data_IF_170143808848
#
_entry.id   IF_170143808848
#
_cell.length_a   1.000
_cell.length_b   1.000
_cell.length_c   1.000
_cell.angle_alpha   90.00
_cell.angle_beta   90.00
_cell.angle_gamma   90.00
#
_symmetry.space_group_name_H-M   'P 1'
#
loop_
_entity.id
_entity.type
_entity.pdbx_description
1 polymer ?
#
# COMPACT_ATOMS: atom_id res chain seq x y z
N UNK A 1 8.94 -16.06 -7.95
CA UNK A 1 7.91 -15.39 -9.19
C UNK A 1 7.50 -14.12 -8.33
N UNK A 2 6.55 -14.77 -7.47
CA UNK A 2 5.53 -13.28 -7.28
C UNK A 2 6.45 -11.94 -6.29
N UNK A 3 7.23 -12.34 -5.14
CA UNK A 3 8.29 -10.88 -4.68
C UNK A 3 9.11 -10.54 -5.88
N UNK A 4 9.43 -11.39 -6.80
CA UNK A 4 10.06 -10.37 -8.43
C UNK A 4 9.45 -9.45 -8.54
N UNK A 5 8.12 -9.70 -8.98
CA UNK A 5 7.07 -8.28 -9.16
C UNK A 5 6.91 -7.58 -8.56
N UNK A 6 6.84 -8.00 -7.25
CA UNK A 6 6.48 -6.70 -6.03
C UNK A 6 7.77 -6.19 -6.47
N UNK A 7 9.36 -6.60 -6.38
CA UNK A 7 10.43 -6.13 -6.18
C UNK A 7 10.28 -4.64 -7.31
N UNK A 8 9.99 -5.32 -8.52
CA UNK A 8 10.02 -4.58 -9.70
C UNK A 8 9.24 -3.28 -9.50
N UNK A 9 7.97 -3.78 -9.31
CA UNK A 9 7.07 -2.55 -9.17
C UNK A 9 7.84 -1.88 -8.15
N UNK A 10 7.90 -2.25 -7.11
CA UNK A 10 8.73 -1.45 -5.64
C UNK A 10 9.74 -0.53 -6.61
N UNK A 11 10.57 -0.83 -7.51
CA UNK A 11 11.75 -0.80 -8.12
C UNK A 11 11.20 0.74 -9.06
N UNK A 12 10.03 0.50 -9.96
CA UNK A 12 9.73 0.97 -11.31
C UNK A 12 8.86 2.22 -10.73
N UNK A 13 8.09 1.83 -9.40
CA UNK A 13 6.91 2.59 -9.43
C UNK A 13 7.08 3.26 -7.15
N UNK A 14 7.66 3.02 -6.89
CA UNK A 14 7.82 2.65 -5.66
C UNK A 14 8.30 4.43 -4.97
N UNK A 15 8.79 5.31 -5.99
CA UNK A 15 9.14 6.84 -5.18
C UNK A 15 7.93 8.11 -5.60
N UNK A 16 7.30 7.70 -5.70
CA UNK A 16 5.93 8.41 -5.20
C UNK A 16 5.02 8.21 -4.03
N UNK A 17 4.87 6.87 -3.62
CA UNK A 17 3.76 6.20 -2.36
C UNK A 17 4.81 5.05 -2.28
N UNK A 18 6.05 4.94 -1.88
CA UNK A 18 6.64 4.05 -1.34
C UNK A 18 5.85 2.46 -1.67
N UNK A 19 5.07 2.07 -2.54
CA UNK A 19 4.51 0.91 -3.25
C UNK A 19 3.87 0.31 -2.03
N UNK A 20 3.08 1.14 -1.71
CA UNK A 20 2.03 0.37 -0.34
C UNK A 20 1.56 -1.19 -0.84
N UNK A 21 0.96 -0.96 -1.95
CA UNK A 21 0.37 -2.43 -2.73
C UNK A 21 -0.72 -3.23 -1.97
N UNK A 22 -0.76 -2.94 -0.19
CA UNK A 22 -1.68 -3.96 0.44
C UNK A 22 -2.01 -2.93 1.55
N UNK A 23 -3.22 -2.55 2.06
CA UNK A 23 -3.78 -1.72 2.78
C UNK A 23 -3.17 -2.71 4.42
N UNK A 24 -3.44 -3.55 4.85
CA UNK A 24 -2.43 -4.10 5.78
C UNK A 24 -1.34 -3.59 6.23
N UNK A 25 -0.58 -3.81 5.21
CA UNK A 25 0.88 -3.40 5.24
C UNK A 25 1.49 -2.02 5.34
N UNK A 26 0.29 -1.02 5.11
CA UNK A 26 0.09 0.32 5.56
C UNK A 26 -0.23 0.83 6.77
N UNK A 27 -1.64 0.04 6.60
CA UNK A 27 -2.18 0.47 8.09
C UNK A 27 -2.16 -0.06 9.91
N UNK A 28 -1.69 -1.17 9.77
CA UNK A 28 -1.31 -1.72 10.82
C UNK A 28 -0.21 -1.43 11.66
N UNK A 29 1.12 -0.74 10.59
CA UNK A 29 1.91 -0.32 11.21
C UNK A 29 1.75 1.12 11.39
N UNK A 30 0.78 2.01 10.67
CA UNK A 30 0.48 3.16 11.17
C UNK A 30 -0.10 3.35 12.32
N UNK A 31 -1.15 2.40 12.79
CA UNK A 31 -2.10 2.56 13.84
C UNK A 31 -0.83 1.83 14.88
N UNK A 32 -0.02 1.21 15.23
CA UNK A 32 0.79 0.96 16.13
C UNK A 32 1.68 2.09 15.91
N UNK A 33 2.01 3.04 15.06
CA UNK A 33 2.93 4.27 15.35
C UNK A 33 2.10 5.18 15.94
N UNK A 34 0.80 5.27 15.84
CA UNK A 34 -0.47 6.35 16.69
C UNK A 34 -0.26 5.88 18.14
N UNK A 35 -0.20 4.87 18.51
CA UNK A 35 -0.58 4.17 19.79
C UNK A 35 0.76 3.88 20.63
N UNK A 36 1.47 3.55 20.34
CA UNK A 36 2.55 2.79 20.78
C UNK A 36 3.48 4.45 21.23
N UNK A 37 4.12 4.38 22.16
CA UNK A 37 5.32 5.43 22.81
C UNK A 37 6.41 5.62 22.13
N UNK A 38 6.13 5.98 20.89
CA UNK A 38 7.27 6.09 20.06
C UNK A 38 8.34 7.39 20.40
N UNK A 39 9.57 7.60 20.74
CA UNK A 39 10.14 9.11 20.76
C UNK A 39 9.96 9.95 19.65
N UNK A 40 10.20 10.91 20.10
CA UNK A 40 10.07 12.14 18.55
C UNK A 40 9.12 11.75 17.40
N UNK A 41 7.92 11.02 18.25
CA UNK A 41 7.20 10.78 16.77
C UNK A 41 6.92 11.68 16.37
N UNK A 42 6.81 11.82 14.76
CA UNK A 42 6.04 12.60 13.86
C UNK A 42 4.62 12.13 14.14
N UNK A 43 3.73 13.32 12.89
CA UNK A 43 2.33 12.66 12.48
C UNK A 43 1.93 11.20 11.47
N UNK A 44 1.30 10.33 12.03
CA UNK A 44 0.94 9.03 11.45
C UNK A 44 0.44 9.36 10.09
N UNK A 45 0.38 10.70 9.23
CA UNK A 45 -0.17 10.96 8.25
C UNK A 45 -1.86 9.99 7.96
N UNK A 46 -2.88 10.24 9.09
CA UNK A 46 -4.07 9.83 8.59
C UNK A 46 -4.59 10.70 7.91
N UNK A 47 -4.64 11.79 7.21
CA UNK A 47 -4.87 12.51 6.06
C UNK A 47 -4.92 11.57 4.72
N UNK A 48 -3.59 11.03 4.56
CA UNK A 48 -3.29 9.96 3.55
C UNK A 48 -3.64 8.81 3.38
N UNK A 49 -4.26 8.26 4.68
CA UNK A 49 -4.10 6.65 5.08
C UNK A 49 -5.63 5.93 4.24
N UNK A 50 -6.35 6.75 3.25
CA UNK A 50 -7.42 6.19 2.63
C UNK A 50 -6.81 6.05 1.55
N UNK A 51 -5.83 6.47 1.12
CA UNK A 51 -5.33 6.31 -0.48
C UNK A 51 -4.78 5.13 -0.01
N UNK A 52 -3.56 4.31 0.56
CA UNK A 52 -3.10 3.30 0.43
C UNK A 52 -4.18 2.17 1.13
N UNK A 53 -5.43 2.49 1.24
CA UNK A 53 -7.04 1.39 1.70
C UNK A 53 -7.06 1.06 0.32
N UNK A 54 -7.73 2.13 -0.15
CA UNK A 54 -8.63 2.28 -1.57
C UNK A 54 -8.09 1.79 -2.72
N UNK A 55 -6.87 2.73 -2.78
CA UNK A 55 -6.08 1.93 -3.92
C UNK A 55 -5.74 1.07 -4.67
N UNK A 56 -5.32 -0.13 -3.77
CA UNK A 56 -4.75 -1.49 -4.03
C UNK A 56 -6.11 -1.88 -3.93
N UNK A 57 -7.15 -1.89 -3.40
CA UNK A 57 -7.96 -2.82 -3.27
C UNK A 57 -9.26 -2.50 -5.02
N UNK A 58 -8.85 -1.09 -5.06
CA UNK A 58 -9.52 -0.83 -6.59
C UNK A 58 -8.89 -0.86 -7.71
N UNK A 59 -7.21 -0.95 -7.61
CA UNK A 59 -6.31 -1.40 -8.60
C UNK A 59 -6.45 -3.05 -8.49
N UNK A 60 -6.35 -3.83 -7.39
CA UNK A 60 -6.39 -4.99 -7.40
C UNK A 60 -7.88 -5.86 -8.34
N UNK A 61 -8.89 -5.01 -7.84
CA UNK A 61 -10.35 -5.70 -8.44
C UNK A 61 -10.11 -5.15 -10.15
N UNK A 62 -9.95 -3.69 -10.17
CA UNK A 62 -9.91 -3.94 -12.09
C UNK A 62 -8.59 -4.46 -12.30
N UNK A 63 -7.55 -4.95 -12.04
CA UNK A 63 -6.93 -5.94 -13.24
C UNK A 63 -7.29 -7.05 -12.87
N UNK A 64 -8.35 -7.65 -12.19
CA UNK A 64 -8.72 -8.89 -11.88
C UNK A 64 -10.22 -8.65 -13.08
N UNK A 65 -10.39 -8.02 -13.42
CA UNK A 65 -11.57 -7.47 -14.40
C UNK A 65 -11.01 -7.61 -15.42
N UNK A 66 -9.62 -7.19 -15.22
CA UNK A 66 -9.24 -7.16 -17.27
C UNK A 66 -8.42 -8.17 -17.27
N UNK A 67 -8.14 -9.00 -16.39
CA UNK A 67 -7.60 -10.36 -16.35
C UNK A 67 -8.83 -11.51 -17.00
N UNK A 68 -10.15 -11.15 -16.14
CA UNK A 68 -11.27 -12.02 -16.29
C UNK A 68 -11.73 -11.75 -18.34
N UNK A 69 -11.28 -10.97 -18.51
CA UNK A 69 -12.08 -10.09 -19.98
C UNK A 69 -11.11 -10.84 -20.81
N UNK A 70 -9.43 -10.85 -20.79
CA UNK A 70 -8.52 -10.97 -21.52
C UNK A 70 -8.90 -12.77 -21.93
N UNK A 71 -9.18 -13.71 -20.68
CA UNK A 71 -9.10 -14.81 -20.99
C UNK A 71 -10.64 -15.39 -21.26
#
# INVERSE_FOLDING_TARGET
IVGLLIMVVGQALGGTTGFALNPARDWAPRFAYSVLPVPNKGDSNWGYAWVPMFGPLAGGLIAACVQYFLM
#
